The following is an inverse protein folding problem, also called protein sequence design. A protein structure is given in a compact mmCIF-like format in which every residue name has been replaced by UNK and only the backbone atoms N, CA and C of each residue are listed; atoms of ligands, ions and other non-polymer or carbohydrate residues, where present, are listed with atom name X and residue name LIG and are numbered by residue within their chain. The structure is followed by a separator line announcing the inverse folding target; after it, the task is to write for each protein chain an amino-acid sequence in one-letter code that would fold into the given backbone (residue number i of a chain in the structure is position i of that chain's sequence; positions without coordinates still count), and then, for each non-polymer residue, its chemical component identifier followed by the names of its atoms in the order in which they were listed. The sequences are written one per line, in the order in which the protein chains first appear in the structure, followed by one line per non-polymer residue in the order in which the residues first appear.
data_IF_484974632313
#
_entry.id   IF_484974632313
#
_cell.length_a   1.000
_cell.length_b   1.000
_cell.length_c   1.000
_cell.angle_alpha   90.00
_cell.angle_beta   90.00
_cell.angle_gamma   90.00
#
_symmetry.space_group_name_H-M   'P 1'
#
loop_
_entity.id
_entity.type
_entity.pdbx_description
1 polymer ?
#
# COMPACT_ATOMS: atom_id res chain seq x y z
N UNK A 1 -15.72 -40.25 -14.62
CA UNK A 1 -15.05 -38.82 -14.80
C UNK A 1 -15.36 -38.77 -13.51
N UNK A 2 -14.43 -38.31 -12.43
CA UNK A 2 -14.59 -37.96 -10.67
C UNK A 2 -14.82 -36.34 -11.13
N UNK A 3 -15.89 -35.75 -10.62
CA UNK A 3 -16.35 -34.56 -10.29
C UNK A 3 -15.49 -34.22 -8.98
N UNK A 4 -14.47 -32.92 -9.94
CA UNK A 4 -13.83 -32.67 -9.00
C UNK A 4 -14.71 -31.25 -8.10
N UNK A 5 -15.32 -31.50 -7.14
CA UNK A 5 -15.84 -30.31 -6.58
C UNK A 5 -15.23 -29.67 -5.81
N UNK A 6 -14.66 -28.50 -6.54
CA UNK A 6 -13.95 -27.15 -6.32
C UNK A 6 -14.64 -26.94 -5.13
N UNK A 7 -13.99 -26.86 -3.42
CA UNK A 7 -14.71 -26.56 -2.52
C UNK A 7 -13.60 -25.07 -2.20
N UNK A 8 -14.79 -24.28 -2.68
CA UNK A 8 -13.83 -23.15 -2.39
C UNK A 8 -13.93 -22.52 -0.89
N UNK A 9 -12.87 -22.97 -0.31
CA UNK A 9 -12.69 -22.97 1.33
C UNK A 9 -12.98 -21.34 1.38
N UNK A 10 -14.15 -20.99 2.21
CA UNK A 10 -14.45 -19.74 2.56
C UNK A 10 -12.92 -18.90 3.34
N UNK A 11 -13.01 -18.11 2.69
CA UNK A 11 -12.02 -17.03 3.60
C UNK A 11 -12.37 -16.95 5.06
N UNK A 12 -11.12 -17.40 5.97
CA UNK A 12 -11.89 -17.33 7.23
C UNK A 12 -11.79 -15.46 7.63
N UNK A 13 -12.97 -15.24 8.48
CA UNK A 13 -13.17 -13.93 9.15
C UNK A 13 -11.92 -13.08 9.49
N UNK A 14 -11.07 -13.42 10.48
CA UNK A 14 -9.66 -12.86 10.81
C UNK A 14 -9.42 -12.40 9.32
N UNK A 15 -8.97 -13.61 8.22
CA UNK A 15 -8.46 -12.70 7.06
C UNK A 15 -9.44 -11.76 6.53
N UNK A 16 -10.45 -11.68 6.05
CA UNK A 16 -11.61 -10.67 5.95
C UNK A 16 -11.41 -9.22 6.17
N UNK A 17 -11.37 -9.22 7.99
CA UNK A 17 -10.64 -7.82 8.17
C UNK A 17 -9.36 -7.55 8.40
N UNK A 18 -8.46 -8.28 8.47
CA UNK A 18 -7.05 -8.00 7.95
C UNK A 18 -7.17 -6.99 6.50
N UNK A 19 -7.54 -8.32 5.74
CA UNK A 19 -7.34 -7.36 4.40
C UNK A 19 -8.47 -6.24 4.17
N UNK A 20 -9.27 -5.86 4.64
CA UNK A 20 -10.22 -4.32 5.45
C UNK A 20 -9.43 -3.69 5.76
N UNK A 21 -8.67 -3.79 7.10
CA UNK A 21 -7.97 -2.85 7.60
C UNK A 21 -6.85 -2.38 6.88
N UNK A 22 -6.35 -3.05 5.98
CA UNK A 22 -4.97 -2.97 5.13
C UNK A 22 -4.99 -2.21 4.20
N UNK A 23 -6.69 -1.89 3.07
CA UNK A 23 -7.06 -1.52 2.86
C UNK A 23 -7.80 -0.19 2.94
N UNK A 24 -8.16 -0.13 4.04
CA UNK A 24 -8.50 0.91 4.37
C UNK A 24 -7.51 1.70 4.80
N UNK A 25 -6.31 1.57 5.91
CA UNK A 25 -4.87 2.38 6.02
C UNK A 25 -4.83 3.07 4.36
N UNK A 26 -4.52 2.02 3.37
CA UNK A 26 -4.25 2.50 2.21
C UNK A 26 -5.04 3.77 1.40
N UNK A 27 -6.25 3.54 1.86
CA UNK A 27 -7.18 4.32 1.13
C UNK A 27 -7.49 6.01 2.26
N UNK A 28 -7.00 5.67 3.49
CA UNK A 28 -6.76 7.04 4.22
C UNK A 28 -5.33 7.70 3.71
N UNK A 29 -4.27 7.28 3.30
CA UNK A 29 -3.16 7.75 2.86
C UNK A 29 -3.95 8.63 1.39
N UNK A 30 -4.27 7.82 0.47
CA UNK A 30 -5.08 8.49 -0.67
C UNK A 30 -5.87 9.56 -0.28
N UNK A 31 -6.67 9.74 0.70
CA UNK A 31 -7.70 10.54 0.41
C UNK A 31 -6.69 11.90 2.05
N UNK A 32 -5.37 11.58 1.60
CA UNK A 32 -4.74 12.47 2.55
C UNK A 32 -4.68 12.84 4.02
N UNK A 33 -5.20 11.61 4.74
CA UNK A 33 -5.77 11.52 6.14
C UNK A 33 -4.62 10.23 6.80
N UNK A 34 -3.46 10.35 6.44
CA UNK A 34 -2.68 9.40 6.66
C UNK A 34 -2.26 8.95 8.14
N UNK A 35 -2.30 10.20 9.27
CA UNK A 35 -2.33 9.73 10.10
C UNK A 35 -3.58 9.07 11.24
N UNK A 36 -4.44 8.77 10.57
CA UNK A 36 -5.85 8.70 11.21
C UNK A 36 -5.68 7.11 10.80
N UNK A 37 -4.72 6.46 9.97
CA UNK A 37 -4.01 5.18 9.77
C UNK A 37 -3.49 4.47 11.21
N UNK A 38 -3.29 5.44 12.07
CA UNK A 38 -1.63 5.30 13.14
C UNK A 38 -2.53 4.31 14.30
N UNK A 39 -3.98 4.54 14.18
CA UNK A 39 -4.59 3.24 14.98
C UNK A 39 -4.68 2.25 14.88
N UNK A 40 -4.43 2.06 13.45
CA UNK A 40 -4.20 -0.08 13.28
C UNK A 40 -3.12 -0.28 13.09
N UNK A 41 -1.97 0.17 13.70
CA UNK A 41 -0.78 0.18 14.22
C UNK A 41 -0.38 0.30 15.97
N UNK A 42 0.28 -1.46 15.73
CA UNK A 42 0.99 -1.67 17.34
C UNK A 42 2.38 -0.44 17.35
N UNK A 43 1.73 0.04 18.74
CA UNK A 43 3.06 1.23 18.91
C UNK A 43 4.30 1.07 18.61
N UNK A 44 4.91 -0.16 18.63
CA UNK A 44 6.15 -1.03 18.24
C UNK A 44 6.42 -1.70 17.10
N UNK A 45 5.30 -1.43 16.43
CA UNK A 45 4.99 -1.98 15.04
C UNK A 45 6.80 -1.73 14.24
N UNK A 46 7.40 -2.99 13.45
CA UNK A 46 8.84 -2.80 12.75
C UNK A 46 8.33 -2.34 11.39
N UNK A 47 8.76 -0.99 10.85
CA UNK A 47 8.43 -1.26 9.54
C UNK A 47 10.01 -1.27 8.88
N UNK A 48 9.85 -1.92 7.54
CA UNK A 48 11.01 -2.37 6.94
C UNK A 48 11.20 -1.06 5.69
N UNK A 49 11.20 -0.08 5.58
CA UNK A 49 11.55 0.91 5.06
C UNK A 49 12.94 1.27 5.07
N UNK A 50 13.66 1.52 3.82
CA UNK A 50 15.07 1.52 3.77
C UNK A 50 15.31 3.12 3.98
N UNK A 51 14.66 4.27 3.69
CA UNK A 51 14.56 5.39 3.72
C UNK A 51 14.59 6.34 5.11
N UNK A 52 13.77 5.45 6.02
CA UNK A 52 13.04 5.87 6.90
C UNK A 52 13.54 5.07 8.74
N UNK A 53 14.28 5.56 9.66
CA UNK A 53 14.29 5.30 10.44
C UNK A 53 13.13 5.66 11.59
N UNK A 54 12.95 4.47 12.68
CA UNK A 54 11.88 4.54 13.78
C UNK A 54 11.05 3.72 13.37
N UNK A 55 9.46 3.85 13.43
CA UNK A 55 8.58 3.42 13.18
C UNK A 55 7.01 3.83 11.91
N UNK A 56 6.15 3.26 11.77
CA UNK A 56 4.67 3.57 11.76
C UNK A 56 4.81 5.39 11.51
N UNK A 57 4.48 5.97 12.47
CA UNK A 57 4.38 7.44 12.98
C UNK A 57 5.85 8.42 12.50
N UNK A 58 6.33 7.88 12.33
CA UNK A 58 7.68 8.72 11.14
C UNK A 58 7.69 8.25 9.72
N UNK A 59 7.31 7.23 9.45
CA UNK A 59 7.30 6.90 8.04
C UNK A 59 6.04 7.79 8.22
N UNK A 60 5.08 7.74 8.11
CA UNK A 60 3.67 8.74 8.41
C UNK A 60 4.10 10.16 8.03
N UNK A 61 4.81 11.01 8.63
CA UNK A 61 5.28 12.07 9.17
C UNK A 61 6.47 12.07 7.59
N UNK A 62 7.20 11.35 7.15
CA UNK A 62 7.80 11.12 5.94
C UNK A 62 7.03 11.48 4.55
N UNK A 63 6.20 10.78 5.14
CA UNK A 63 4.93 10.91 3.58
C UNK A 63 4.06 11.96 3.49
N UNK A 64 4.21 12.70 4.19
CA UNK A 64 3.18 14.12 4.87
C UNK A 64 4.44 15.27 4.34
N UNK A 65 5.74 14.88 4.68
CA UNK A 65 6.52 15.85 4.05
C UNK A 65 7.08 15.39 2.43
N UNK A 66 6.96 14.57 2.02
CA UNK A 66 7.08 14.65 0.95
C UNK A 66 5.43 14.93 -0.07
N UNK A 67 4.62 15.05 0.25
CA UNK A 67 3.26 15.92 -0.33
C UNK A 67 3.35 16.60 -0.09
N UNK A 68 3.82 17.57 1.21
CA UNK A 68 3.87 19.21 0.91
C UNK A 68 5.28 19.40 -0.15
N UNK A 69 6.06 19.31 -0.11
CA UNK A 69 7.12 19.51 -1.00
C UNK A 69 6.73 19.43 -2.21
N UNK A 70 6.17 18.57 -2.38
CA UNK A 70 5.05 18.87 -3.72
C UNK A 70 5.64 18.66 -5.17
N UNK A 71 7.21 19.21 -4.76
CA UNK A 71 7.60 19.42 -6.53
C UNK A 71 9.01 19.27 -6.98
N UNK A 72 9.11 18.01 -6.01
CA UNK A 72 10.18 17.54 -7.15
C UNK A 72 10.19 15.73 -6.55
N UNK A 73 9.88 14.82 -7.71
CA UNK A 73 9.69 13.98 -7.40
C UNK A 73 8.45 13.15 -7.76
N UNK A 74 8.39 11.53 -7.76
CA UNK A 74 7.00 11.01 -8.54
C UNK A 74 5.76 11.34 -7.81
N UNK A 75 5.86 12.42 -6.99
CA UNK A 75 4.56 12.76 -6.59
C UNK A 75 4.67 14.74 -6.80
N UNK A 76 5.35 15.02 -7.81
CA UNK A 76 4.83 16.19 -8.37
C UNK A 76 3.33 16.91 -8.21
N UNK A 77 2.89 17.62 -7.17
CA UNK A 77 2.10 18.11 -7.93
C UNK A 77 1.12 18.58 -6.50
N UNK A 78 -0.36 18.55 -6.31
CA UNK A 78 -0.90 18.91 -4.96
C UNK A 78 -1.30 17.18 -4.51
N UNK A 79 -1.62 16.75 -3.72
CA UNK A 79 -2.50 15.65 -2.87
C UNK A 79 -3.75 15.12 -4.06
N UNK A 80 -4.39 16.15 -4.22
CA UNK A 80 -5.53 15.83 -5.76
C UNK A 80 -4.64 15.10 -6.95
N UNK A 81 -3.36 15.36 -7.02
CA UNK A 81 -2.79 14.98 -8.81
C UNK A 81 -2.53 13.62 -8.58
N UNK A 82 -2.82 12.56 -6.91
CA UNK A 82 -2.30 11.61 -6.48
C UNK A 82 -3.05 10.15 -6.62
N UNK A 83 -3.10 9.48 -7.30
CA UNK A 83 -3.77 8.46 -7.94
C UNK A 83 -3.45 7.03 -7.37
N UNK A 84 -4.10 6.64 -6.27
CA UNK A 84 -3.70 5.48 -6.05
C UNK A 84 -4.53 4.24 -6.23
N UNK A 85 -4.32 3.49 -7.27
CA UNK A 85 -5.49 2.26 -7.12
C UNK A 85 -5.09 1.00 -6.40
N UNK A 86 -6.04 -0.05 -5.91
CA UNK A 86 -5.31 -1.21 -5.37
C UNK A 86 -5.64 -2.25 -6.52
N UNK A 87 -4.71 -3.03 -6.81
CA UNK A 87 -4.76 -4.16 -7.91
C UNK A 87 -4.93 -5.68 -7.57
N UNK A 88 -4.59 -5.68 -6.31
CA UNK A 88 -4.31 -6.91 -6.00
C UNK A 88 -4.72 -7.31 -4.12
N UNK A 89 -5.05 -7.99 -3.49
CA UNK A 89 -5.51 -8.07 -2.07
C UNK A 89 -5.23 -9.38 -1.73
N UNK A 90 -4.22 -10.09 -0.96
CA UNK A 90 -3.79 -11.04 -0.60
C UNK A 90 -3.72 -11.33 0.53
N UNK A 91 -4.15 -12.49 1.32
CA UNK A 91 -4.16 -12.94 2.40
C UNK A 91 -3.69 -14.34 3.20
N UNK A 92 -2.98 -14.49 3.82
CA UNK A 92 -2.36 -16.05 4.13
C UNK A 92 -2.13 -15.68 5.78
N UNK A 93 -2.61 -16.73 6.34
CA UNK A 93 -2.52 -16.97 7.66
C UNK A 93 -2.68 -15.31 8.74
N UNK A 94 -1.56 -14.88 9.12
CA UNK A 94 -1.13 -13.60 9.96
C UNK A 94 -1.04 -12.34 8.92
N UNK A 95 -0.39 -12.24 7.71
CA UNK A 95 0.17 -11.83 6.55
C UNK A 95 -1.24 -11.38 5.54
N UNK A 96 -0.93 -9.92 5.16
CA UNK A 96 -2.30 -9.55 4.11
C UNK A 96 -0.72 -8.79 2.94
N UNK A 97 -1.06 -8.98 2.05
CA UNK A 97 -0.16 -8.26 0.86
C UNK A 97 -1.19 -7.59 -0.42
N UNK A 98 -0.77 -5.94 -0.22
CA UNK A 98 -1.97 -5.39 -0.91
C UNK A 98 -0.73 -4.67 -2.38
N UNK A 99 -1.27 -5.08 -3.54
CA UNK A 99 -0.40 -4.54 -4.75
C UNK A 99 -1.35 -3.46 -4.86
N UNK A 100 -0.48 -2.02 -5.23
CA UNK A 100 -0.65 -0.90 -5.53
C UNK A 100 -0.08 -0.47 -6.86
N UNK A 101 -0.91 0.61 -7.79
CA UNK A 101 0.03 1.37 -8.22
C UNK A 101 -0.24 2.89 -8.00
N UNK A 102 0.66 3.89 -8.45
CA UNK A 102 0.06 5.27 -8.16
C UNK A 102 0.77 5.46 -9.05
N UNK A 103 -0.39 6.67 -9.92
CA UNK A 103 -0.30 7.46 -10.84
C UNK A 103 -0.06 8.95 -10.69
N UNK A 104 0.70 9.67 -11.94
CA UNK A 104 0.60 11.11 -11.56
C UNK A 104 -0.74 11.49 -12.41
N UNK A 105 -1.33 12.42 -12.54
CA UNK A 105 -2.62 13.12 -12.75
C UNK A 105 -2.49 13.60 -14.23
N UNK A 106 -1.01 13.71 -14.43
CA UNK A 106 -0.29 14.65 -15.99
C UNK A 106 -0.20 13.24 -16.99
N UNK A 107 -0.45 13.23 -17.75
CA UNK A 107 -0.09 12.20 -18.92
C UNK A 107 1.09 11.94 -19.20
N UNK A 108 1.73 11.09 -19.50
CA UNK A 108 2.92 10.36 -19.36
C UNK A 108 3.84 10.81 -18.78
N UNK A 109 3.56 11.25 -17.21
CA UNK A 109 4.64 11.20 -16.04
C UNK A 109 4.83 10.38 -15.28
N UNK A 110 5.14 9.44 -15.68
CA UNK A 110 5.40 8.11 -14.97
C UNK A 110 4.56 8.01 -13.50
N UNK A 111 5.36 6.66 -12.38
CA UNK A 111 4.80 6.71 -11.38
C UNK A 111 5.23 5.51 -10.27
N UNK A 112 4.59 4.84 -9.40
CA UNK A 112 4.85 3.99 -8.76
C UNK A 112 4.27 2.75 -8.56
N UNK A 113 5.03 1.51 -8.70
CA UNK A 113 4.11 0.25 -8.62
C UNK A 113 4.66 -0.23 -6.93
N UNK A 114 3.85 -0.73 -6.19
CA UNK A 114 4.05 -0.80 -4.65
C UNK A 114 3.70 -2.36 -4.34
N UNK A 115 4.39 -2.93 -3.52
CA UNK A 115 3.81 -4.04 -2.58
C UNK A 115 3.08 -3.44 -0.94
N UNK A 116 2.74 -3.54 -0.41
CA UNK A 116 2.89 -3.40 0.74
C UNK A 116 1.98 -4.88 1.66
N UNK A 117 3.00 -5.12 2.57
CA UNK A 117 2.64 -6.61 3.33
C UNK A 117 2.51 -6.40 4.68
N UNK A 118 1.43 -6.44 5.29
CA UNK A 118 1.51 -6.15 7.02
C UNK A 118 0.98 -7.54 7.30
N UNK A 119 1.46 -7.58 8.85
CA UNK A 119 1.79 -8.70 9.51
C UNK A 119 0.87 -8.45 10.73
N UNK A 120 -0.20 -9.29 11.33
CA UNK A 120 -0.96 -8.96 12.28
C UNK A 120 -1.05 -9.85 13.47
N UNK A 121 -1.30 -9.57 14.77
CA UNK A 121 -1.57 -10.13 15.98
C UNK A 121 -3.24 -9.22 16.29
N UNK A 122 -4.22 -9.94 16.22
CA UNK A 122 -5.52 -9.20 16.32
C UNK A 122 -5.65 -8.50 15.36
N UNK A 123 -6.30 -7.51 15.88
CA UNK A 123 -6.39 -6.14 14.87
C UNK A 123 -5.66 -5.90 14.84
N UNK A 124 -4.05 -5.33 15.48
CA UNK A 124 -3.21 -4.56 15.11
C UNK A 124 -2.15 -5.06 13.91
N UNK A 125 -1.60 -4.17 13.41
CA UNK A 125 -0.39 -4.77 12.31
C UNK A 125 0.56 -4.10 13.39
N UNK A 126 1.60 -5.29 13.34
CA UNK A 126 2.99 -5.50 13.93
C UNK A 126 3.96 -5.36 13.64
N UNK A 127 4.20 -5.68 11.90
CA UNK A 127 5.21 -5.57 11.27
C UNK A 127 4.72 -4.77 9.91
N UNK A 128 5.55 -4.07 8.76
CA UNK A 128 5.49 -3.71 7.97
C UNK A 128 6.47 -3.91 7.04
N UNK A 129 5.66 -4.00 5.70
CA UNK A 129 6.93 -3.88 4.57
C UNK A 129 6.70 -3.25 3.45
N UNK A 130 7.03 -2.45 3.00
CA UNK A 130 6.57 -1.89 1.15
C UNK A 130 7.93 -1.76 0.64
N UNK A 131 7.84 -2.25 -0.80
CA UNK A 131 8.28 -2.43 -1.60
C UNK A 131 7.96 -1.77 -2.85
N UNK A 132 8.89 -0.49 -3.29
CA UNK A 132 8.75 0.29 -4.35
C UNK A 132 9.09 0.16 -5.58
N UNK A 133 9.07 -0.08 -6.77
CA UNK A 133 9.11 0.04 -7.81
C UNK A 133 9.05 1.48 -8.88
N UNK A 134 10.12 2.25 -9.41
CA UNK A 134 9.45 3.48 -9.99
C UNK A 134 9.38 2.87 -11.36
N UNK A 135 8.02 3.69 -11.77
CA UNK A 135 7.76 3.69 -13.07
C UNK A 135 7.96 4.82 -14.49
N UNK A 136 8.81 4.92 -15.30
CA UNK A 136 9.00 5.91 -16.03
C UNK A 136 8.51 5.59 -17.48
N UNK A 137 7.98 6.39 -18.01
CA UNK A 137 6.87 6.74 -19.42
C UNK A 137 7.60 6.15 -20.21
N UNK A 138 9.45 6.44 -20.59
CA UNK A 138 9.84 5.67 -21.62
C UNK A 138 10.19 4.39 -20.76
N UNK A 139 9.88 3.74 -19.83
CA UNK A 139 10.23 2.35 -19.97
C UNK A 139 9.92 1.41 -21.09
N UNK A 140 10.19 0.46 -21.77
CA UNK A 140 9.82 -0.74 -22.52
C UNK A 140 8.25 -1.34 -22.77
N UNK A 141 7.74 -0.99 -21.24
CA UNK A 141 6.55 -1.65 -20.56
C UNK A 141 6.05 -0.67 -19.58
N UNK A 142 6.11 0.76 -20.18
CA UNK A 142 5.15 1.29 -18.70
C UNK A 142 3.99 1.16 -18.86
N UNK A 143 3.22 0.94 -19.63
CA UNK A 143 1.27 1.19 -19.46
C UNK A 143 1.27 0.11 -18.74
N UNK A 144 1.87 -1.71 -19.35
CA UNK A 144 1.19 -2.66 -18.44
C UNK A 144 2.04 -2.74 -17.05
N UNK A 145 3.08 -2.05 -17.04
CA UNK A 145 3.61 -1.75 -15.22
C UNK A 145 2.36 -1.30 -14.32
N UNK A 146 1.55 -0.51 -14.98
CA UNK A 146 0.76 0.09 -14.14
C UNK A 146 -0.92 -0.71 -14.03
N UNK A 147 -1.39 -1.97 -14.37
CA UNK A 147 -2.09 -2.90 -14.32
C UNK A 147 -1.83 -3.65 -13.18
#
# INVERSE_FOLDING_TARGET
MENITLFMIPENDANKTHKKIAVEFLSLIASGKPKDGLRFFAADCKIHNPYVLGGMSELIDAMIEVQKQGSEGIMKGSTADFRLAVRQVLADGDLVAVHTTVASSKPNEGGLRQVHIFRFIGEKIVEYWDITQDIHENMPNATEAFS
#
